data_IF_208691085602
#
_entry.id   IF_208691085602
#
_cell.length_a   1.000
_cell.length_b   1.000
_cell.length_c   1.000
_cell.angle_alpha   90.00
_cell.angle_beta   90.00
_cell.angle_gamma   90.00
#
_symmetry.space_group_name_H-M   'P 1'
#
loop_
_entity.id
_entity.type
_entity.pdbx_description
1 polymer ?
#
# COMPACT_ATOMS: atom_id res chain seq x y z
N UNK A 1 -5.93 -17.42 4.35
CA UNK A 1 -5.43 -16.72 5.10
C UNK A 1 -4.78 -17.30 6.41
N UNK A 2 -5.10 -18.77 7.20
CA UNK A 2 -4.57 -18.88 8.42
C UNK A 2 -2.91 -18.76 7.96
N UNK A 3 -2.73 -19.46 7.01
CA UNK A 3 -1.29 -20.00 6.43
C UNK A 3 -0.45 -18.74 6.32
N UNK A 4 -0.91 -17.59 6.34
CA UNK A 4 -0.08 -16.03 6.16
C UNK A 4 -0.05 -15.32 7.52
N UNK A 5 -1.01 -15.45 8.43
CA UNK A 5 -1.03 -15.19 9.73
C UNK A 5 -0.09 -16.17 10.78
N UNK A 6 0.24 -17.17 10.03
CA UNK A 6 0.67 -18.22 11.32
C UNK A 6 2.34 -18.49 10.10
N UNK A 7 2.74 -17.90 9.09
CA UNK A 7 4.04 -18.33 8.45
C UNK A 7 4.98 -17.39 8.96
N UNK A 8 6.47 -18.26 9.42
CA UNK A 8 7.52 -17.08 9.85
C UNK A 8 8.45 -16.80 8.48
N UNK A 9 8.39 -17.39 7.56
CA UNK A 9 9.82 -16.66 6.23
C UNK A 9 8.56 -16.19 5.48
N UNK A 10 7.96 -17.17 4.03
CA UNK A 10 6.88 -16.68 3.28
C UNK A 10 5.77 -17.75 3.53
N UNK A 11 4.68 -16.71 2.23
CA UNK A 11 3.44 -17.93 1.78
C UNK A 11 3.56 -17.35 0.22
N UNK A 12 3.38 -18.26 -0.32
CA UNK A 12 3.14 -18.49 -1.80
C UNK A 12 1.26 -18.74 -2.01
N UNK A 13 0.72 -17.23 -2.26
CA UNK A 13 -0.32 -17.34 -3.13
C UNK A 13 -0.37 -17.53 -4.62
N UNK A 14 -0.77 -18.46 -4.81
CA UNK A 14 -1.64 -18.76 -6.70
C UNK A 14 -2.55 -18.19 -7.23
N UNK A 15 -2.91 -17.52 -7.54
CA UNK A 15 -3.88 -16.91 -8.51
C UNK A 15 -4.21 -16.93 -9.84
N UNK A 16 -5.59 -18.30 -9.88
CA UNK A 16 -5.60 -18.52 -11.44
C UNK A 16 -6.45 -16.77 -12.22
N UNK A 17 -6.41 -16.28 -13.48
CA UNK A 17 -6.74 -15.28 -14.15
C UNK A 17 -8.61 -15.78 -13.38
N UNK A 18 -8.95 -14.64 -13.20
CA UNK A 18 -10.66 -14.17 -12.74
C UNK A 18 -10.62 -14.40 -11.50
N UNK A 19 -9.98 -15.07 -10.53
CA UNK A 19 -10.32 -15.71 -8.83
C UNK A 19 -9.89 -14.25 -8.16
N UNK A 20 -10.52 -13.12 -8.34
CA UNK A 20 -10.26 -12.05 -7.24
C UNK A 20 -8.81 -11.83 -6.65
N UNK A 21 -7.67 -11.95 -7.51
CA UNK A 21 -6.55 -11.87 -6.75
C UNK A 21 -6.20 -10.64 -6.25
N UNK A 22 -6.63 -9.11 -6.73
CA UNK A 22 -6.42 -7.91 -6.30
C UNK A 22 -7.38 -8.09 -4.75
N UNK A 23 -8.55 -8.25 -5.13
CA UNK A 23 -9.54 -8.44 -4.33
C UNK A 23 -8.80 -9.20 -2.76
N UNK A 24 -8.04 -10.66 -2.90
CA UNK A 24 -7.10 -11.37 -1.87
C UNK A 24 -6.56 -10.53 -1.08
N UNK A 25 -5.79 -9.80 -1.96
CA UNK A 25 -4.53 -9.01 -1.18
C UNK A 25 -5.02 -8.21 -0.88
N UNK A 26 -6.47 -7.31 -1.33
CA UNK A 26 -6.79 -6.20 -0.59
C UNK A 26 -7.39 -6.59 1.02
N UNK A 27 -7.85 -7.85 1.09
CA UNK A 27 -8.47 -8.69 2.45
C UNK A 27 -7.44 -8.45 2.98
N UNK A 28 -6.47 -9.14 2.58
CA UNK A 28 -4.67 -9.71 3.29
C UNK A 28 -4.11 -8.48 4.24
N UNK A 29 -4.27 -7.18 3.47
CA UNK A 29 -4.01 -6.31 3.66
C UNK A 29 -4.70 -5.45 4.84
N UNK A 30 -6.08 -5.45 4.60
CA UNK A 30 -6.95 -5.44 5.78
C UNK A 30 -6.77 -5.56 7.07
N UNK A 31 -6.45 -7.29 6.70
CA UNK A 31 -6.26 -8.38 8.12
C UNK A 31 -5.06 -7.91 9.34
N UNK A 32 -3.73 -7.95 8.24
CA UNK A 32 -2.04 -7.90 8.80
C UNK A 32 -2.73 -6.20 9.25
N UNK A 33 -3.51 -5.17 8.87
CA UNK A 33 -3.31 -3.87 9.18
C UNK A 33 -4.15 -3.77 10.62
N UNK A 34 -5.49 -4.61 10.99
CA UNK A 34 -6.19 -4.72 11.93
C UNK A 34 -5.17 -5.42 12.89
N UNK A 35 -4.77 -6.41 12.52
CA UNK A 35 -3.85 -7.18 13.47
C UNK A 35 -2.50 -6.30 14.01
N UNK A 36 -2.67 -4.72 13.69
CA UNK A 36 -1.55 -4.15 13.97
C UNK A 36 -0.03 -4.45 13.08
N UNK A 37 -0.07 -4.77 12.41
CA UNK A 37 0.92 -5.10 11.40
C UNK A 37 1.34 -3.81 10.20
N UNK A 38 2.72 -3.97 10.07
CA UNK A 38 3.13 -2.67 9.00
C UNK A 38 3.02 -3.66 7.67
N UNK A 39 2.92 -2.91 6.39
CA UNK A 39 2.37 -3.72 5.50
C UNK A 39 3.10 -3.24 4.21
N UNK A 40 4.51 -3.56 3.53
CA UNK A 40 5.38 -3.04 2.71
C UNK A 40 4.08 -3.69 1.27
N UNK A 41 3.76 -3.09 0.67
CA UNK A 41 3.17 -3.87 -1.19
C UNK A 41 3.73 -3.09 -2.07
N UNK A 42 3.77 -4.40 -2.98
CA UNK A 42 5.07 -3.90 -3.93
C UNK A 42 4.26 -5.00 -4.87
N UNK A 43 4.44 -3.90 -6.32
CA UNK A 43 4.35 -4.60 -7.29
C UNK A 43 5.09 -4.47 -8.57
N UNK A 44 5.13 -4.93 -9.75
CA UNK A 44 6.37 -4.83 -11.16
C UNK A 44 5.10 -3.28 -11.87
N UNK A 45 4.60 -3.43 -11.84
CA UNK A 45 3.46 -2.13 -12.25
C UNK A 45 2.92 -1.14 -11.70
N UNK A 46 2.79 0.06 -11.84
CA UNK A 46 2.33 1.54 -11.34
C UNK A 46 1.08 0.97 -10.86
N UNK A 47 0.19 0.75 -12.24
CA UNK A 47 -0.95 -0.09 -12.60
C UNK A 47 -2.06 -0.85 -11.36
N UNK A 48 -0.74 -1.70 -11.07
CA UNK A 48 -1.51 -2.75 -10.22
C UNK A 48 -1.32 -2.19 -8.92
N UNK A 49 -0.14 -1.84 -8.73
CA UNK A 49 -0.14 -1.08 -7.04
C UNK A 49 -1.57 -0.44 -6.99
N UNK A 50 -1.86 0.89 -7.64
CA UNK A 50 -2.55 1.55 -7.70
C UNK A 50 -4.02 1.05 -7.53
N UNK A 51 -4.29 -0.05 -8.44
CA UNK A 51 -5.58 -0.53 -8.34
C UNK A 51 -5.82 -1.64 -7.32
N UNK A 52 -5.22 -1.85 -6.47
CA UNK A 52 -5.08 -2.24 -5.12
C UNK A 52 -5.31 -1.42 -4.39
N UNK A 53 -4.82 0.18 -4.17
CA UNK A 53 -4.73 1.04 -3.55
C UNK A 53 -6.28 1.77 -4.00
N UNK A 54 -6.58 2.03 -4.77
CA UNK A 54 -8.07 2.69 -5.19
C UNK A 54 -9.26 1.26 -3.98
N UNK A 55 -8.80 0.58 -4.30
CA UNK A 55 -9.60 -0.50 -3.57
C UNK A 55 -9.97 -0.44 -1.71
N UNK A 56 -8.34 -0.22 -1.25
CA UNK A 56 -7.83 -0.23 -0.24
C UNK A 56 -8.52 1.64 0.43
N UNK A 57 -8.40 2.68 -0.15
CA UNK A 57 -9.25 3.49 -0.26
C UNK A 57 -10.80 3.61 -0.11
N UNK A 58 -11.68 2.77 -0.52
CA UNK A 58 -12.83 2.56 -0.36
C UNK A 58 -13.24 1.99 1.22
N UNK A 59 -12.35 0.95 1.84
CA UNK A 59 -12.06 0.73 2.65
C UNK A 59 -11.53 1.69 4.03
N UNK A 60 -11.21 3.28 3.84
CA UNK A 60 -10.59 3.99 4.79
C UNK A 60 -9.64 3.55 5.18
N UNK A 61 -8.37 2.52 4.53
CA UNK A 61 -7.25 2.52 5.22
C UNK A 61 -6.29 3.33 4.98
N UNK A 62 -5.88 4.15 5.62
CA UNK A 62 -4.17 5.16 5.59
C UNK A 62 -2.89 4.48 5.15
N UNK A 63 -2.44 4.92 4.25
CA UNK A 63 -1.68 4.51 3.24
C UNK A 63 -0.08 5.52 2.54
N UNK A 64 0.77 5.60 2.11
CA UNK A 64 1.94 6.02 1.55
C UNK A 64 2.28 5.35 0.20
N UNK A 65 1.92 6.24 -0.76
CA UNK A 65 2.74 6.30 -2.12
C UNK A 65 2.91 6.34 -2.59
N UNK A 66 4.82 5.45 -2.38
CA UNK A 66 5.92 5.88 -2.67
C UNK A 66 6.57 5.95 -4.07
N UNK A 67 6.51 7.42 -4.83
CA UNK A 67 6.87 7.31 -6.70
C UNK A 67 6.36 8.78 -6.99
N UNK A 68 6.96 8.94 -8.10
CA UNK A 68 6.81 10.43 -8.83
C UNK A 68 4.97 10.12 -9.37
N UNK A 69 4.60 11.01 -8.87
CA UNK A 69 3.27 11.40 -9.40
C UNK A 69 2.38 11.21 -10.73
N UNK A 70 3.60 11.59 -11.36
CA UNK A 70 2.99 11.57 -12.94
C UNK A 70 3.01 10.48 -13.48
N UNK A 71 3.57 9.43 -12.54
CA UNK A 71 2.56 7.72 -13.03
C UNK A 71 1.85 7.00 -12.13
N UNK A 72 1.28 8.00 -11.19
CA UNK A 72 0.24 8.25 -10.52
C UNK A 72 -1.22 8.14 -10.26
N UNK A 73 -2.53 6.98 -10.28
CA UNK A 73 -3.38 6.96 -10.62
C UNK A 73 -4.03 8.24 -10.48
N UNK A 74 -4.92 9.22 -10.80
CA UNK A 74 -5.51 10.45 -10.01
C UNK A 74 -5.99 10.78 -8.55
N UNK A 75 -7.14 9.44 -8.61
CA UNK A 75 -7.16 9.44 -7.00
C UNK A 75 -6.27 8.78 -5.81
N UNK A 76 -5.25 8.42 -6.35
CA UNK A 76 -4.26 7.85 -5.53
C UNK A 76 -2.95 9.21 -5.25
N UNK A 77 -2.89 10.25 -6.52
CA UNK A 77 -2.10 11.31 -6.36
C UNK A 77 -1.98 11.83 -4.69
N UNK A 78 -3.20 12.43 -3.95
CA UNK A 78 -3.58 13.02 -2.40
C UNK A 78 -2.84 12.45 -1.60
N UNK A 79 -2.34 10.88 -1.47
CA UNK A 79 -1.62 10.17 -0.81
C UNK A 79 -0.37 9.34 -1.32
N UNK A 80 0.33 10.47 -2.33
CA UNK A 80 1.69 10.34 -2.39
C UNK A 80 2.73 10.97 -1.24
N UNK A 81 3.75 11.02 -1.54
CA UNK A 81 4.68 11.52 -0.61
C UNK A 81 4.73 12.35 -1.28
N UNK A 82 4.64 12.92 -2.71
CA UNK A 82 4.87 14.66 -2.86
C UNK A 82 3.76 15.09 -3.26
N UNK A 83 2.80 14.94 -2.78
CA UNK A 83 1.42 15.62 -2.35
C UNK A 83 1.68 15.95 -0.77
N UNK A 84 1.62 14.72 0.08
CA UNK A 84 2.05 15.36 1.67
C UNK A 84 3.10 16.38 2.09
N UNK A 85 4.22 16.31 1.37
CA UNK A 85 4.86 17.21 1.67
C UNK A 85 4.34 18.56 0.95
N UNK A 86 4.06 18.98 -0.12
CA UNK A 86 3.50 19.88 -0.88
C UNK A 86 2.57 20.47 0.24
N UNK A 87 1.29 19.88 1.14
CA UNK A 87 0.40 19.95 2.41
C UNK A 87 1.35 20.68 3.70
N UNK A 88 3.01 20.87 3.49
CA UNK A 88 3.06 21.70 4.44
C UNK A 88 3.96 20.60 5.29
N UNK A 89 5.30 19.53 4.98
CA UNK A 89 6.26 19.48 5.69
C UNK A 89 7.30 20.03 5.04
N UNK A 90 8.07 20.82 6.20
CA UNK A 90 9.28 21.36 5.84
C UNK A 90 10.26 21.30 6.72
N UNK A 91 10.03 20.05 7.71
CA UNK A 91 11.18 19.82 9.08
C UNK A 91 11.26 18.32 8.42
N UNK A 92 12.69 17.49 9.39
CA UNK A 92 12.74 16.16 9.18
C UNK A 92 11.83 15.85 10.08
N UNK A 93 11.50 16.04 10.97
CA UNK A 93 11.22 15.23 12.23
C UNK A 93 9.11 15.15 11.40
N UNK A 94 8.69 16.57 10.64
CA UNK A 94 7.46 15.96 10.12
C UNK A 94 7.52 14.91 9.02
N UNK A 95 8.45 14.65 8.11
CA UNK A 95 8.93 13.91 7.47
C UNK A 95 8.85 12.19 7.90
N UNK A 96 9.89 12.13 9.17
CA UNK A 96 10.37 11.05 9.76
C UNK A 96 8.48 10.35 10.40
N UNK A 97 7.84 11.54 11.29
CA UNK A 97 6.46 11.49 11.13
C UNK A 97 5.25 10.75 9.99
N UNK A 98 5.35 11.41 9.03
CA UNK A 98 4.94 10.75 7.82
C UNK A 98 5.20 9.61 7.21
N UNK A 99 6.52 8.94 7.60
CA UNK A 99 6.98 7.77 6.83
C UNK A 99 6.74 6.79 8.09
N UNK A 100 6.65 7.16 9.20
CA UNK A 100 5.87 6.04 10.79
C UNK A 100 4.70 6.20 10.94
N UNK A 101 3.86 7.01 10.62
CA UNK A 101 2.54 6.86 11.00
C UNK A 101 1.56 6.14 9.98
N UNK A 102 2.30 6.10 8.44
CA UNK A 102 1.54 5.11 7.42
C UNK A 102 1.98 3.95 7.79
N UNK A 103 0.83 2.73 7.74
CA UNK A 103 1.23 1.87 8.14
C UNK A 103 1.32 0.73 6.86
N UNK A 104 1.50 1.43 5.90
CA UNK A 104 1.83 0.57 4.38
C UNK A 104 2.36 2.00 3.09
N UNK A 105 4.05 1.51 3.15
CA UNK A 105 4.58 2.06 2.27
C UNK A 105 3.92 1.24 0.86
N UNK A 106 4.10 1.85 -0.44
CA UNK A 106 4.16 1.12 -1.61
C UNK A 106 4.88 1.47 -2.41
N UNK A 107 5.77 0.91 -2.91
CA UNK A 107 6.95 0.84 -3.97
C UNK A 107 6.72 -0.17 -5.18
N UNK A 108 7.03 0.39 -6.21
CA UNK A 108 7.60 -0.79 -7.19
C UNK A 108 8.67 -1.10 -6.87
N UNK A 109 8.88 -2.45 -7.24
CA UNK A 109 10.56 -3.16 -7.29
C UNK A 109 10.46 -2.95 -8.73
N UNK A 110 11.28 -2.52 -9.46
CA UNK A 110 12.21 -2.56 -10.92
C UNK A 110 11.66 -1.82 -11.91
#
# INVERSE_FOLDING_TARGET
MKKVLLSKDYTLIVGIPGTGKTTTICTLVRILHACGFSVLLTSYTHSAVDNILLKLKRFKISFLRLGRAQKVHHDILPFTEESRRAEGIQTLEELEQLYSKEVAAFLRIM
#
